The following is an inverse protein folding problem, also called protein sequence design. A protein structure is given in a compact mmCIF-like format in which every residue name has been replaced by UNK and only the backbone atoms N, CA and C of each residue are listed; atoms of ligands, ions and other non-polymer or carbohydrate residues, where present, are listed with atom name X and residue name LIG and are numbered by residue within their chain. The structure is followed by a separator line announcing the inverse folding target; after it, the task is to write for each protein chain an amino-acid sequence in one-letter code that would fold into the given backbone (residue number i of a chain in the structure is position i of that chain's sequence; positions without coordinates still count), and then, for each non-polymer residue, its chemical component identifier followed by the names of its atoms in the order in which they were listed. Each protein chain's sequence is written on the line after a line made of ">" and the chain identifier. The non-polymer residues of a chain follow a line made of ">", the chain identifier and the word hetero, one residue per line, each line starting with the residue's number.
data_IF_643318998245
#
_entry.id   IF_643318998245
#
_cell.length_a   1.000
_cell.length_b   1.000
_cell.length_c   1.000
_cell.angle_alpha   90.00
_cell.angle_beta   90.00
_cell.angle_gamma   90.00
#
_symmetry.space_group_name_H-M   'P 1'
#
loop_
_entity.id
_entity.type
_entity.pdbx_description
1 polymer ?
#
# COMPACT_ATOMS: atom_id res chain seq x y z
N UNK A 1 -24.94 5.76 24.88
CA UNK A 1 -24.88 6.31 23.84
C UNK A 1 -23.65 6.30 22.99
N UNK A 2 -22.58 6.46 23.45
CA UNK A 2 -21.01 6.64 22.92
C UNK A 2 -20.56 5.29 22.29
N UNK A 3 -20.96 4.05 22.52
CA UNK A 3 -20.38 2.56 22.15
C UNK A 3 -21.36 2.79 20.69
N UNK A 4 -22.77 3.28 20.56
CA UNK A 4 -23.37 3.36 19.36
C UNK A 4 -22.84 4.06 18.58
N UNK A 5 -22.49 5.16 18.61
CA UNK A 5 -21.59 6.28 17.86
C UNK A 5 -20.45 5.51 17.65
N UNK A 6 -19.88 5.21 18.27
CA UNK A 6 -18.64 4.43 17.74
C UNK A 6 -18.50 3.31 17.23
N UNK A 7 -19.60 2.40 16.90
CA UNK A 7 -20.00 1.58 16.16
C UNK A 7 -20.33 1.90 14.54
N UNK A 8 -21.30 3.04 15.09
CA UNK A 8 -21.54 3.10 13.40
C UNK A 8 -20.37 4.37 12.80
N UNK A 9 -19.50 4.38 13.46
CA UNK A 9 -18.25 5.44 13.03
C UNK A 9 -17.43 4.11 12.63
N UNK A 10 -17.27 2.90 13.33
CA UNK A 10 -16.45 2.14 13.01
C UNK A 10 -17.07 1.32 11.01
N UNK A 11 -18.57 0.91 11.42
CA UNK A 11 -19.05 0.84 10.39
C UNK A 11 -18.64 1.59 8.82
N UNK A 12 -18.70 2.79 9.16
CA UNK A 12 -18.34 3.80 8.02
C UNK A 12 -16.99 3.60 7.53
N UNK A 13 -16.22 3.61 8.07
CA UNK A 13 -14.74 3.12 8.07
C UNK A 13 -14.30 2.50 7.19
N UNK A 14 -13.55 2.72 5.92
CA UNK A 14 -12.87 1.42 5.18
C UNK A 14 -11.16 1.76 5.29
N UNK A 15 -10.34 0.09 5.89
CA UNK A 15 -8.87 0.72 6.25
C UNK A 15 -7.94 -0.97 6.53
N UNK A 16 -6.83 -0.47 6.62
CA UNK A 16 -6.27 -1.30 7.22
C UNK A 16 -7.01 -1.60 8.90
N UNK A 17 -7.10 -3.19 9.53
CA UNK A 17 -7.99 -3.33 10.66
C UNK A 17 -7.48 -3.12 11.81
N UNK A 18 -5.73 -2.88 11.74
CA UNK A 18 -5.21 -2.66 12.44
C UNK A 18 -5.04 -0.91 13.52
N UNK A 19 -5.10 -0.52 12.34
CA UNK A 19 -5.24 1.55 12.13
C UNK A 19 -6.42 1.61 12.43
N UNK A 20 -7.72 1.00 11.69
CA UNK A 20 -8.72 1.54 12.08
C UNK A 20 -9.21 1.43 13.22
N UNK A 21 -8.64 0.25 13.82
CA UNK A 21 -9.63 -0.39 15.53
C UNK A 21 -8.85 0.74 16.05
N UNK A 22 -7.41 1.80 15.95
CA UNK A 22 -6.80 2.45 16.77
C UNK A 22 -7.17 3.56 16.51
N UNK A 23 -7.94 3.93 15.72
CA UNK A 23 -7.92 5.36 15.33
C UNK A 23 -9.88 5.34 15.68
N UNK A 24 -10.67 4.37 16.14
CA UNK A 24 -11.97 3.52 16.72
C UNK A 24 -11.65 4.16 17.85
N UNK A 25 -10.56 3.15 19.12
CA UNK A 25 -10.37 3.70 19.91
C UNK A 25 -9.85 4.56 20.53
N UNK A 26 -8.77 5.26 20.09
CA UNK A 26 -8.78 7.00 20.10
C UNK A 26 -10.24 7.77 20.17
N UNK A 27 -10.97 7.38 19.40
CA UNK A 27 -12.25 8.55 18.97
C UNK A 27 -13.16 8.02 20.31
N UNK A 28 -13.14 6.95 20.67
CA UNK A 28 -14.40 6.71 21.58
C UNK A 28 -13.08 6.95 22.93
N UNK A 29 -12.36 7.32 23.13
CA UNK A 29 -11.39 7.90 24.18
C UNK A 29 -11.92 9.38 24.39
N UNK A 30 -11.33 9.74 23.35
CA UNK A 30 -11.92 11.53 23.36
C UNK A 30 -13.26 11.42 23.87
N UNK A 31 -14.50 10.82 23.41
CA UNK A 31 -15.64 10.80 23.79
C UNK A 31 -15.82 10.40 25.10
N UNK A 32 -15.52 9.71 25.38
CA UNK A 32 -15.74 9.60 27.12
C UNK A 32 -14.93 11.10 27.90
N UNK A 33 -13.55 10.83 27.56
CA UNK A 33 -13.08 12.13 28.39
C UNK A 33 -14.14 14.00 28.05
N UNK A 34 -14.72 14.23 26.89
CA UNK A 34 -15.46 14.91 26.99
C UNK A 34 -17.23 14.73 27.92
N UNK A 35 -17.52 14.00 27.41
CA UNK A 35 -18.32 13.02 28.95
C UNK A 35 -18.03 13.45 30.16
N UNK A 36 -17.21 12.97 30.57
CA UNK A 36 -16.35 13.37 31.79
C UNK A 36 -16.52 14.62 32.42
N UNK A 37 -15.92 15.86 31.53
CA UNK A 37 -15.78 16.85 31.00
C UNK A 37 -17.20 17.84 31.36
N UNK A 38 -17.95 16.98 30.63
CA UNK A 38 -19.93 17.42 31.11
C UNK A 38 -20.03 17.15 32.30
N UNK A 39 -19.99 15.90 33.07
CA UNK A 39 -20.37 15.55 34.07
C UNK A 39 -19.67 16.20 35.38
N UNK A 40 -18.84 16.71 35.09
CA UNK A 40 -17.86 17.48 35.75
C UNK A 40 -18.70 18.88 36.01
N UNK A 41 -19.32 19.47 34.99
CA UNK A 41 -19.65 20.87 34.68
C UNK A 41 -21.52 20.57 35.12
N UNK A 42 -21.63 19.16 35.80
CA UNK A 42 -22.80 19.10 36.50
C UNK A 42 -24.12 18.29 35.59
N UNK A 43 -23.93 18.02 34.55
CA UNK A 43 -25.09 17.26 33.66
C UNK A 43 -24.91 15.91 34.12
N UNK A 44 -26.17 15.33 34.05
CA UNK A 44 -25.69 13.67 34.51
C UNK A 44 -25.23 13.20 33.20
N UNK A 45 -25.42 11.75 33.53
CA UNK A 45 -24.48 10.69 32.74
C UNK A 45 -25.33 10.47 31.06
N UNK A 46 -26.04 10.86 30.85
CA UNK A 46 -26.94 10.54 29.77
C UNK A 46 -26.63 11.87 28.80
N UNK A 47 -26.72 13.37 29.56
CA UNK A 47 -26.95 14.34 29.15
C UNK A 47 -25.66 14.34 28.77
N UNK A 48 -24.75 14.33 29.57
CA UNK A 48 -22.97 14.45 29.00
C UNK A 48 -22.88 13.73 27.80
N UNK A 49 -22.94 12.28 27.90
CA UNK A 49 -22.49 11.69 26.58
C UNK A 49 -23.63 12.13 24.95
N UNK A 50 -24.49 12.88 25.34
CA UNK A 50 -25.00 13.44 24.50
C UNK A 50 -24.83 14.75 23.94
N UNK A 51 -23.98 15.73 25.11
CA UNK A 51 -23.65 16.52 24.62
C UNK A 51 -21.89 16.35 24.05
N UNK A 52 -21.36 15.42 24.58
CA UNK A 52 -20.20 14.77 24.11
C UNK A 52 -20.34 14.56 22.37
N UNK A 53 -21.21 13.62 22.16
CA UNK A 53 -21.71 13.71 20.62
C UNK A 53 -22.41 14.34 19.87
N UNK A 54 -22.89 15.31 20.42
CA UNK A 54 -23.43 16.54 19.61
C UNK A 54 -22.35 17.39 19.19
N UNK A 55 -21.50 17.45 20.04
CA UNK A 55 -20.04 17.82 19.83
C UNK A 55 -18.89 17.53 18.91
N UNK A 56 -18.62 16.39 18.90
CA UNK A 56 -18.22 15.57 17.96
C UNK A 56 -18.64 15.44 16.40
N UNK A 57 -20.08 15.64 16.42
CA UNK A 57 -20.35 15.63 15.19
C UNK A 57 -20.86 14.51 14.32
N UNK A 58 -21.75 14.56 13.45
CA UNK A 58 -21.77 13.52 13.08
C UNK A 58 -21.53 12.24 12.18
N UNK A 59 -21.24 10.93 12.29
CA UNK A 59 -20.71 10.34 11.45
C UNK A 59 -20.24 10.98 10.06
N UNK A 60 -21.38 10.81 9.60
CA UNK A 60 -21.12 11.69 8.33
C UNK A 60 -20.38 12.67 7.46
N UNK A 61 -20.34 13.48 8.60
CA UNK A 61 -19.45 14.68 8.82
C UNK A 61 -17.96 14.05 9.02
N UNK A 62 -17.74 13.58 9.70
CA UNK A 62 -16.66 13.23 10.60
C UNK A 62 -16.08 12.30 9.98
N UNK A 63 -16.43 10.83 9.13
CA UNK A 63 -15.90 9.85 8.31
C UNK A 63 -15.16 10.26 7.46
N UNK A 64 -15.57 11.22 6.49
CA UNK A 64 -13.98 11.48 5.73
C UNK A 64 -13.18 11.78 6.20
N UNK A 65 -13.07 12.41 7.07
CA UNK A 65 -11.79 13.10 7.81
C UNK A 65 -10.65 11.94 8.08
N UNK A 66 -11.26 10.97 8.90
CA UNK A 66 -10.73 9.31 9.57
C UNK A 66 -10.33 8.44 8.41
N UNK A 67 -11.43 8.62 6.95
CA UNK A 67 -10.98 8.16 5.90
C UNK A 67 -9.95 8.39 5.08
N UNK A 68 -9.68 9.60 5.17
CA UNK A 68 -8.07 10.12 4.64
C UNK A 68 -7.31 9.99 5.03
N UNK A 69 -7.02 9.56 6.55
CA UNK A 69 -5.68 9.24 7.15
C UNK A 69 -5.80 7.59 7.25
N UNK A 70 -6.85 7.19 7.37
CA UNK A 70 -6.78 5.53 6.94
C UNK A 70 -6.44 5.53 5.54
N UNK A 71 -6.50 6.00 4.93
CA UNK A 71 -6.15 6.29 2.78
C UNK A 71 -4.94 6.15 2.80
N UNK A 72 -4.26 7.55 4.03
CA UNK A 72 -2.37 7.36 3.75
C UNK A 72 -1.82 6.17 4.47
N UNK A 73 -2.23 6.10 5.11
CA UNK A 73 -1.49 4.57 6.11
C UNK A 73 -1.83 3.42 5.13
N UNK A 74 -2.45 3.00 4.11
CA UNK A 74 -3.14 2.20 3.41
C UNK A 74 -2.22 2.60 2.19
N UNK A 75 -1.45 4.11 1.50
CA UNK A 75 -0.72 4.17 1.02
C UNK A 75 0.52 4.03 0.95
N UNK A 76 0.81 4.42 2.28
CA UNK A 76 2.37 4.20 3.21
C UNK A 76 2.76 2.68 2.94
N UNK A 77 1.60 1.88 3.12
CA UNK A 77 1.93 0.68 3.03
C UNK A 77 2.32 -0.13 1.55
N UNK A 78 0.93 -0.06 1.13
CA UNK A 78 1.43 0.15 -0.51
C UNK A 78 2.86 0.08 -1.01
N UNK A 79 3.04 1.69 -0.51
CA UNK A 79 4.26 2.21 -1.13
C UNK A 79 5.81 1.59 -0.59
N UNK A 80 5.57 0.72 0.63
CA UNK A 80 6.36 -0.13 0.98
C UNK A 80 6.50 -1.56 0.60
N UNK A 81 5.08 -2.13 0.72
CA UNK A 81 4.90 -3.76 -0.27
C UNK A 81 6.13 -3.50 -1.83
N UNK A 82 5.58 -2.20 -2.59
CA UNK A 82 6.48 -1.85 -3.86
C UNK A 82 7.66 -2.06 -3.50
N UNK A 83 8.63 -1.12 -2.73
CA UNK A 83 9.60 -1.05 -1.93
C UNK A 83 9.86 -2.50 -2.00
N UNK A 84 9.60 -3.33 -0.99
CA UNK A 84 10.10 -4.61 -0.85
C UNK A 84 9.89 -5.65 -1.84
N UNK A 85 8.94 -5.98 -2.46
CA UNK A 85 9.01 -6.60 -3.85
C UNK A 85 9.92 -6.24 -4.96
N UNK A 86 10.13 -5.07 -5.23
CA UNK A 86 10.95 -4.46 -6.31
C UNK A 86 12.51 -4.36 -5.38
N UNK A 87 12.90 -4.57 -4.70
CA UNK A 87 14.30 -4.77 -4.50
C UNK A 87 14.65 -6.69 -3.69
N UNK A 88 13.21 -7.31 -3.53
CA UNK A 88 13.64 -8.55 -3.04
C UNK A 88 13.69 -9.14 -4.54
N UNK A 89 12.96 -8.86 -5.56
CA UNK A 89 13.06 -9.80 -6.61
C UNK A 89 13.98 -10.26 -7.66
N UNK A 90 14.72 -9.13 -7.60
CA UNK A 90 16.04 -9.45 -8.41
C UNK A 90 16.89 -9.88 -7.70
N UNK A 91 17.43 -9.68 -6.07
CA UNK A 91 17.98 -10.79 -5.37
C UNK A 91 17.87 -12.29 -5.48
N UNK A 92 16.46 -12.32 -5.15
CA UNK A 92 15.94 -13.77 -5.34
C UNK A 92 16.31 -14.31 -6.75
N UNK A 93 16.04 -13.82 -7.90
CA UNK A 93 16.68 -14.31 -9.00
C UNK A 93 17.82 -14.82 -9.33
N UNK A 94 18.59 -13.48 -8.74
CA UNK A 94 20.16 -13.57 -8.71
C UNK A 94 20.37 -14.93 -7.60
N UNK A 95 19.87 -15.05 -6.31
CA UNK A 95 20.02 -16.39 -5.78
C UNK A 95 19.86 -17.73 -6.77
N UNK A 96 18.24 -17.94 -7.27
CA UNK A 96 17.86 -18.89 -8.25
C UNK A 96 19.02 -19.21 -9.17
N UNK A 97 19.29 -18.62 -10.06
CA UNK A 97 20.54 -18.68 -11.04
C UNK A 97 21.91 -19.47 -10.73
N UNK A 98 22.38 -18.97 -9.42
CA UNK A 98 23.44 -19.08 -8.58
C UNK A 98 23.34 -20.89 -8.22
N UNK A 99 21.96 -21.09 -7.38
CA UNK A 99 22.19 -22.38 -7.53
C UNK A 99 22.09 -22.93 -8.04
N UNK A 100 20.97 -22.84 -9.41
CA UNK A 100 21.23 -23.60 -10.29
C UNK A 100 22.23 -24.21 -11.22
N UNK A 101 23.64 -23.36 -11.06
CA UNK A 101 24.98 -23.87 -11.64
C UNK A 101 25.05 -23.22 -12.49
N UNK A 102 23.93 -21.91 -13.26
CA UNK A 102 24.37 -21.35 -13.79
C UNK A 102 25.26 -19.92 -13.73
N UNK A 103 26.53 -20.00 -14.19
CA UNK A 103 27.79 -18.76 -14.17
C UNK A 103 26.91 -17.65 -14.67
N UNK A 104 26.67 -16.74 -14.78
CA UNK A 104 26.13 -15.37 -15.48
C UNK A 104 26.56 -15.10 -17.13
N UNK A 105 26.52 -15.95 -17.72
CA UNK A 105 27.27 -16.42 -19.13
C UNK A 105 25.90 -15.23 -19.89
N UNK A 106 26.98 -13.80 -19.86
CA UNK A 106 26.81 -12.52 -20.71
C UNK A 106 26.98 -13.05 -21.89
N UNK A 107 26.22 -13.75 -22.48
CA UNK A 107 25.80 -14.19 -23.88
C UNK A 107 24.51 -14.18 -24.26
N UNK A 108 23.88 -12.96 -23.56
CA UNK A 108 22.50 -12.97 -23.83
C UNK A 108 22.54 -12.16 -25.37
N UNK A 109 21.88 -12.37 -26.17
CA UNK A 109 21.12 -11.46 -27.54
C UNK A 109 21.37 -10.00 -27.82
N UNK A 110 21.59 -9.73 -28.19
CA UNK A 110 21.63 -7.59 -28.29
C UNK A 110 19.71 -7.17 -27.59
N UNK A 111 18.72 -7.84 -27.59
CA UNK A 111 17.46 -7.92 -27.36
C UNK A 111 17.40 -8.14 -25.56
N UNK A 112 17.91 -8.92 -25.40
CA UNK A 112 18.48 -9.22 -23.96
C UNK A 112 18.84 -8.32 -22.70
N UNK A 113 19.71 -7.97 -23.25
CA UNK A 113 20.72 -6.54 -22.59
C UNK A 113 19.65 -5.41 -22.87
N UNK A 114 19.36 -5.32 -24.05
CA UNK A 114 18.20 -3.61 -23.62
C UNK A 114 17.55 -4.10 -23.16
N UNK A 115 16.78 -4.91 -22.20
CA UNK A 115 15.26 -5.32 -22.09
C UNK A 115 15.83 -5.26 -20.48
N UNK A 116 17.41 -5.96 -20.30
CA UNK A 116 17.76 -5.96 -18.61
C UNK A 116 17.93 -4.48 -18.00
N UNK A 117 18.82 -3.60 -19.42
CA UNK A 117 18.38 -2.24 -19.25
C UNK A 117 17.74 -1.17 -18.70
N UNK A 118 16.71 -1.79 -19.54
CA UNK A 118 15.09 -1.06 -19.12
C UNK A 118 14.63 -1.87 -17.61
N UNK A 119 14.87 -3.19 -16.89
CA UNK A 119 13.98 -3.07 -15.85
C UNK A 119 15.15 -2.47 -14.78
N UNK A 120 16.38 -2.44 -15.23
CA UNK A 120 16.90 -1.63 -14.27
C UNK A 120 16.87 -0.02 -14.26
N UNK A 121 16.69 0.31 -15.16
CA UNK A 121 16.19 1.67 -14.75
C UNK A 121 15.29 2.02 -14.28
N UNK A 122 13.96 1.23 -14.38
CA UNK A 122 12.40 0.95 -14.03
C UNK A 122 12.26 0.73 -13.04
N UNK A 123 13.06 0.11 -12.24
CA UNK A 123 13.61 -0.63 -10.83
C UNK A 123 14.24 0.58 -9.98
N UNK A 124 14.89 0.98 -10.36
CA UNK A 124 15.95 2.23 -9.86
C UNK A 124 14.66 3.50 -9.62
N UNK A 125 13.64 3.64 -10.29
CA UNK A 125 12.71 4.83 -11.15
C UNK A 125 12.03 4.30 -9.89
N UNK A 126 10.89 2.90 -9.88
CA UNK A 126 10.25 2.55 -8.92
C UNK A 126 10.39 2.85 -7.54
N UNK A 127 11.90 2.20 -7.38
CA UNK A 127 12.54 2.42 -5.44
C UNK A 127 12.82 3.71 -5.26
N UNK A 128 13.39 4.99 -5.90
CA UNK A 128 13.24 6.26 -5.76
C UNK A 128 12.13 6.33 -5.82
N UNK A 129 10.79 6.58 -6.56
CA UNK A 129 9.81 6.78 -6.25
C UNK A 129 9.04 6.51 -4.86
N UNK A 130 9.12 5.18 -4.60
CA UNK A 130 8.20 4.36 -3.28
C UNK A 130 8.73 5.01 -2.42
N UNK A 131 10.49 5.38 -2.19
CA UNK A 131 10.97 5.88 -1.05
C UNK A 131 10.55 7.61 -1.43
N UNK A 132 10.29 8.26 -1.64
CA UNK A 132 9.86 9.50 -2.61
C UNK A 132 8.08 9.63 -1.77
N UNK A 133 7.72 8.64 -1.81
CA UNK A 133 6.31 8.18 -1.13
C UNK A 133 6.37 8.03 0.26
N UNK A 134 6.88 7.07 0.82
CA UNK A 134 7.39 7.10 2.25
C UNK A 134 7.96 8.41 2.91
N UNK A 135 8.73 9.03 2.53
CA UNK A 135 9.27 10.62 2.93
C UNK A 135 8.16 11.42 2.99
N UNK A 136 7.44 11.89 1.59
CA UNK A 136 6.50 12.63 1.76
C UNK A 136 4.96 12.15 2.25
N UNK A 137 4.75 10.50 2.80
CA UNK A 137 3.71 9.86 3.97
C UNK A 137 4.52 10.20 5.05
N UNK A 138 5.53 10.19 5.79
CA UNK A 138 6.03 10.47 6.89
C UNK A 138 6.27 11.71 7.16
N UNK A 139 7.25 12.86 7.05
CA UNK A 139 7.58 14.14 6.66
C UNK A 139 6.33 14.86 6.35
N UNK A 140 5.57 15.17 5.08
CA UNK A 140 4.33 15.79 4.96
C UNK A 140 3.56 15.56 5.57
N UNK A 141 2.71 14.61 6.50
CA UNK A 141 1.56 14.72 7.17
C UNK A 141 1.49 16.20 8.02
N UNK A 142 2.85 16.85 7.99
CA UNK A 142 3.54 17.87 9.47
C UNK A 142 2.78 19.34 8.09
N UNK A 143 3.10 19.17 6.87
CA UNK A 143 3.02 19.96 6.14
C UNK A 143 2.27 20.32 4.86
N UNK A 144 1.78 19.24 4.26
CA UNK A 144 1.18 19.01 3.15
C UNK A 144 -0.51 18.57 3.03
N UNK A 145 -0.97 19.95 3.00
CA UNK A 145 -2.82 19.94 3.12
C UNK A 145 -3.14 19.37 1.57
N UNK A 146 -2.77 18.59 0.78
CA UNK A 146 -2.62 17.97 -0.42
C UNK A 146 -3.47 16.71 0.01
N UNK A 147 -3.97 16.39 0.98
CA UNK A 147 -4.04 14.77 1.44
C UNK A 147 -4.64 13.73 0.47
N UNK A 148 -5.87 14.17 -0.05
CA UNK A 148 -6.50 13.08 -1.24
C UNK A 148 -5.96 12.90 -2.57
N UNK A 149 -5.64 13.88 -3.20
CA UNK A 149 -4.71 13.95 -4.37
C UNK A 149 -3.55 12.76 -4.09
N UNK A 150 -2.79 12.81 -3.46
CA UNK A 150 -1.14 12.21 -3.44
C UNK A 150 -2.10 10.49 -3.02
N UNK A 151 -2.50 10.47 -2.28
CA UNK A 151 -3.23 8.80 -2.04
C UNK A 151 -3.80 8.18 -3.72
N UNK A 152 -4.20 9.52 -4.11
CA UNK A 152 -5.15 8.96 -5.55
C UNK A 152 -3.79 8.56 -6.58
N UNK A 153 -2.87 10.02 -6.56
CA UNK A 153 -1.45 9.69 -7.72
C UNK A 153 -0.71 8.41 -6.92
N UNK A 154 -0.32 8.28 -5.68
CA UNK A 154 0.11 6.65 -5.29
C UNK A 154 -0.44 5.40 -5.87
N UNK A 155 -2.00 5.44 -6.07
CA UNK A 155 -2.51 4.35 -6.20
C UNK A 155 -2.37 4.19 -7.97
N UNK A 156 -2.96 5.15 -8.41
CA UNK A 156 -2.33 5.07 -9.84
C UNK A 156 -0.88 4.60 -10.19
N UNK A 157 0.33 5.35 -9.88
CA UNK A 157 1.44 5.23 -9.71
C UNK A 157 1.50 3.28 -9.66
N UNK A 158 1.21 3.04 -8.21
CA UNK A 158 1.33 1.62 -8.20
C UNK A 158 0.92 0.81 -8.84
N UNK A 159 -0.65 0.68 -9.85
CA UNK A 159 -1.07 0.24 -10.70
C UNK A 159 -0.10 0.72 -11.83
N UNK A 160 0.09 1.52 -12.24
CA UNK A 160 1.03 1.95 -13.68
C UNK A 160 2.30 0.79 -13.72
N UNK A 161 2.77 1.33 -12.44
CA UNK A 161 4.12 0.38 -12.10
C UNK A 161 3.99 -1.35 -12.41
N UNK A 162 2.95 -1.70 -12.01
CA UNK A 162 2.85 -3.06 -11.69
C UNK A 162 2.49 -3.65 -13.25
N UNK A 163 1.55 -2.86 -13.87
CA UNK A 163 1.16 -3.56 -15.20
C UNK A 163 2.72 -3.15 -16.17
N UNK A 164 3.35 -2.38 -16.04
CA UNK A 164 4.79 -2.14 -16.77
C UNK A 164 6.08 -3.25 -16.02
N UNK A 165 5.83 -3.61 -15.38
CA UNK A 165 6.85 -4.56 -14.53
C UNK A 165 6.12 -6.00 -15.07
N UNK A 166 4.92 -6.71 -15.30
CA UNK A 166 4.06 -7.64 -15.75
C UNK A 166 4.61 -7.72 -17.27
N UNK A 167 4.69 -6.55 -17.84
CA UNK A 167 4.69 -6.77 -19.27
C UNK A 167 6.32 -6.91 -19.65
N UNK A 168 7.46 -6.31 -18.84
CA UNK A 168 8.03 -6.57 -19.32
C UNK A 168 9.13 -7.53 -18.53
N UNK A 169 8.41 -8.58 -17.63
CA UNK A 169 8.51 -9.41 -17.17
C UNK A 169 8.12 -10.62 -18.41
N UNK A 170 6.45 -10.49 -19.03
CA UNK A 170 6.60 -11.30 -19.74
C UNK A 170 7.47 -11.49 -20.95
N UNK A 171 7.97 -10.39 -21.10
CA UNK A 171 8.64 -10.26 -22.82
C UNK A 171 10.49 -10.85 -22.28
N UNK A 172 10.80 -10.85 -21.31
CA UNK A 172 12.23 -11.50 -20.80
C UNK A 172 11.49 -13.16 -20.86
N UNK A 173 10.55 -12.72 -20.46
CA UNK A 173 10.09 -15.04 -20.42
C UNK A 173 9.95 -15.18 -21.81
N UNK A 174 9.05 -14.37 -22.72
CA UNK A 174 9.37 -14.65 -24.39
C UNK A 174 10.91 -14.28 -25.01
N UNK A 175 11.70 -13.92 -24.41
CA UNK A 175 12.92 -13.20 -25.16
C UNK A 175 13.98 -14.22 -24.65
N UNK A 176 13.90 -14.59 -23.48
CA UNK A 176 15.29 -15.69 -22.53
C UNK A 176 15.53 -16.62 -23.37
N UNK A 177 17.13 -16.36 -23.68
CA UNK A 177 17.81 -17.20 -25.04
C UNK A 177 17.84 -18.54 -23.70
N UNK A 178 17.81 -18.52 -22.67
CA UNK A 178 18.48 -19.34 -21.29
C UNK A 178 17.53 -20.63 -20.89
N UNK A 179 16.19 -20.16 -21.77
CA UNK A 179 15.08 -21.34 -21.57
C UNK A 179 15.29 -22.71 -22.09
N UNK A 180 16.07 -23.75 -22.22
CA UNK A 180 16.15 -24.79 -23.10
C UNK A 180 15.17 -25.57 -23.01
N UNK A 181 14.24 -25.73 -21.96
CA UNK A 181 12.99 -25.98 -21.72
C UNK A 181 11.99 -25.03 -21.31
N UNK A 182 10.79 -24.70 -21.74
CA UNK A 182 9.88 -24.05 -21.38
C UNK A 182 9.17 -24.28 -19.63
N UNK A 183 9.13 -25.45 -19.69
CA UNK A 183 9.04 -26.35 -18.43
C UNK A 183 9.87 -26.59 -17.08
N UNK A 184 11.09 -26.43 -17.53
CA UNK A 184 12.27 -26.42 -16.12
C UNK A 184 12.33 -25.54 -15.38
N UNK A 185 12.91 -26.11 -14.39
CA UNK A 185 12.85 -25.12 -13.32
C UNK A 185 12.91 -23.71 -12.97
N UNK A 186 13.93 -23.49 -14.31
CA UNK A 186 14.11 -21.97 -14.34
C UNK A 186 13.04 -21.16 -15.50
N UNK A 187 12.34 -21.94 -16.06
CA UNK A 187 10.99 -21.48 -16.97
C UNK A 187 9.80 -20.70 -16.53
N UNK A 188 8.87 -21.33 -16.85
CA UNK A 188 7.69 -20.75 -17.00
C UNK A 188 7.00 -20.64 -15.32
N UNK A 189 7.31 -21.61 -14.65
CA UNK A 189 6.53 -21.75 -13.20
C UNK A 189 7.10 -20.98 -12.28
N UNK A 190 8.33 -20.78 -12.22
CA UNK A 190 9.73 -19.70 -11.37
C UNK A 190 9.00 -18.46 -11.69
N UNK A 191 9.17 -18.30 -12.96
CA UNK A 191 8.80 -16.58 -13.43
C UNK A 191 7.28 -16.27 -13.12
N UNK A 192 6.26 -16.98 -13.48
CA UNK A 192 4.71 -17.10 -12.80
C UNK A 192 4.53 -17.06 -11.28
N UNK A 193 5.67 -17.62 -10.04
CA UNK A 193 5.55 -18.13 -9.01
C UNK A 193 5.86 -16.37 -8.63
N UNK A 194 7.48 -16.13 -9.35
CA UNK A 194 7.99 -14.52 -8.63
C UNK A 194 7.48 -13.70 -9.37
N UNK A 195 7.03 -13.48 -10.15
CA UNK A 195 6.44 -12.08 -10.76
C UNK A 195 4.61 -11.98 -10.40
N UNK A 196 4.14 -13.34 -10.85
CA UNK A 196 2.54 -13.39 -10.55
C UNK A 196 2.18 -13.12 -9.45
N UNK A 197 2.71 -13.50 -8.04
CA UNK A 197 2.12 -13.76 -6.88
C UNK A 197 2.84 -11.96 -6.22
N UNK A 198 3.80 -11.28 -6.61
CA UNK A 198 3.62 -10.20 -6.00
C UNK A 198 3.10 -9.28 -7.07
N UNK A 199 2.95 -9.59 -8.29
CA UNK A 199 2.23 -8.63 -9.16
C UNK A 199 0.29 -8.33 -8.76
N UNK A 200 0.34 -9.76 -8.38
CA UNK A 200 -1.01 -9.65 -7.76
C UNK A 200 -1.19 -8.66 -6.82
N UNK A 201 -0.60 -9.34 -5.79
CA UNK A 201 -0.29 -8.81 -4.06
C UNK A 201 -0.15 -7.05 -4.27
N UNK A 202 0.38 -6.41 -5.13
CA UNK A 202 0.70 -5.14 -5.60
C UNK A 202 -0.70 -4.27 -6.07
N UNK A 203 -1.14 -5.16 -7.75
CA UNK A 203 -2.80 -4.97 -7.76
C UNK A 203 -4.00 -4.47 -7.21
N UNK A 204 -4.27 -5.54 -6.03
CA UNK A 204 -4.72 -5.61 -4.78
C UNK A 204 -4.46 -4.66 -3.71
N UNK A 205 -3.32 -4.34 -3.37
CA UNK A 205 -3.13 -3.37 -2.45
C UNK A 205 -3.53 -1.99 -3.12
N UNK A 206 -3.33 -1.94 -4.47
CA UNK A 206 -3.76 -0.65 -5.36
C UNK A 206 -4.88 -0.16 -5.74
N UNK A 207 -5.75 -1.70 -5.76
CA UNK A 207 -7.20 -1.44 -5.73
C UNK A 207 -7.66 -1.02 -4.31
N UNK A 208 -6.87 -1.43 -2.85
CA UNK A 208 -7.58 -1.28 -1.67
C UNK A 208 -6.96 0.00 -1.34
N UNK A 209 -6.11 0.97 -1.62
CA UNK A 209 -5.64 2.33 -1.77
C UNK A 209 -6.83 2.84 -2.54
N UNK A 210 -7.42 2.86 -4.03
CA UNK A 210 -8.65 3.42 -4.68
C UNK A 210 -9.73 3.40 -4.15
N UNK A 211 -10.28 1.84 -3.29
CA UNK A 211 -11.10 2.27 -2.57
C UNK A 211 -11.61 2.78 -1.31
N UNK A 212 -10.09 3.33 -0.95
CA UNK A 212 -10.46 4.00 0.36
C UNK A 212 -9.72 5.82 -0.54
N UNK A 213 -9.74 6.07 -1.18
CA UNK A 213 -9.29 7.15 -1.57
C UNK A 213 -10.85 8.09 -2.38
#
# INVERSE_FOLDING_TARGET
>A
MIDRYVAELDQALRGPRAVKADMVAEARDSLLDAAEAYAEKGLDRESAERCAVDDFGSVQVIAPDYQVELGLAQGRRTALLICAVLTVQPVAWWGLLRFAGQGADESGSAGYTLINEVVRWTGTGAIVMALAVVIATGAGVRHLGARPRLVRVVGVFACAVSVVFAVLGLLLTLYSPATDSLLGVTGLPSTALLLGVPLIGIAVAGRRCLSAA
#
